data_IF_173172554330
#
_entry.id   IF_173172554330
#
_cell.length_a   1.000
_cell.length_b   1.000
_cell.length_c   1.000
_cell.angle_alpha   90.00
_cell.angle_beta   90.00
_cell.angle_gamma   90.00
#
_symmetry.space_group_name_H-M   'P 1'
#
loop_
_entity.id
_entity.type
_entity.pdbx_description
1 polymer ?
#
# COMPACT_ATOMS: atom_id res chain seq x y z
N UNK A 1 1.16 -20.93 -8.85
CA UNK A 1 -0.15 -21.07 -9.06
C UNK A 1 -1.21 -20.24 -8.57
N UNK A 2 -1.29 -19.12 -8.49
CA UNK A 2 -1.56 -17.93 -8.06
C UNK A 2 -2.68 -19.20 -6.39
N UNK A 3 -2.46 -18.78 -5.57
CA UNK A 3 -3.12 -19.07 -4.40
C UNK A 3 -2.95 -18.05 -2.81
N UNK A 4 -4.35 -18.37 -2.41
CA UNK A 4 -5.08 -17.33 -1.28
C UNK A 4 -5.12 -17.69 0.15
N UNK A 5 -3.78 -17.19 0.95
CA UNK A 5 -3.68 -18.25 2.19
C UNK A 5 -4.30 -17.09 3.50
N UNK A 6 -4.25 -17.83 4.75
CA UNK A 6 -4.40 -16.89 5.90
C UNK A 6 -2.48 -16.86 6.70
N UNK A 7 -2.52 -15.63 7.09
CA UNK A 7 -1.38 -15.49 7.14
C UNK A 7 -1.79 -14.75 8.59
N UNK A 8 -0.80 -14.62 9.58
CA UNK A 8 -0.75 -13.75 10.82
C UNK A 8 -0.16 -12.89 10.96
N UNK A 9 -0.81 -11.24 11.21
CA UNK A 9 0.11 -10.03 11.18
C UNK A 9 1.18 -10.02 11.85
N UNK A 10 0.94 -10.46 13.03
CA UNK A 10 1.80 -10.29 14.12
C UNK A 10 3.66 -10.89 13.86
N UNK A 11 3.39 -11.76 12.75
CA UNK A 11 4.87 -12.32 11.97
C UNK A 11 4.77 -11.76 10.53
N UNK A 12 4.13 -10.81 10.29
CA UNK A 12 3.96 -9.90 9.04
C UNK A 12 5.52 -9.84 8.21
N UNK A 13 6.81 -9.65 9.43
CA UNK A 13 8.19 -8.93 8.80
C UNK A 13 8.36 -10.66 8.26
N UNK A 14 8.16 -11.79 8.50
CA UNK A 14 9.00 -13.01 8.22
C UNK A 14 8.07 -13.44 6.64
N UNK A 15 7.36 -12.20 6.04
CA UNK A 15 6.60 -13.26 4.87
C UNK A 15 6.18 -12.08 3.94
N UNK A 16 6.28 -10.69 4.36
CA UNK A 16 6.30 -9.30 2.90
C UNK A 16 7.87 -8.86 3.01
N UNK A 17 8.77 -9.82 2.85
CA UNK A 17 9.96 -9.37 2.69
C UNK A 17 10.29 -9.55 1.38
N UNK A 18 11.66 -8.45 0.72
CA UNK A 18 11.85 -8.68 -0.63
C UNK A 18 12.76 -9.88 -0.77
N UNK A 19 12.13 -10.64 -1.91
CA UNK A 19 12.90 -11.80 -2.49
C UNK A 19 13.94 -11.23 -3.88
N UNK A 20 13.54 -10.34 -4.27
CA UNK A 20 14.63 -9.50 -5.48
C UNK A 20 15.08 -8.51 -5.16
N UNK A 21 16.50 -8.36 -5.84
CA UNK A 21 17.01 -6.87 -5.46
C UNK A 21 16.08 -5.84 -6.20
N UNK A 22 15.81 -4.72 -5.86
CA UNK A 22 14.95 -3.46 -6.56
C UNK A 22 15.59 -1.98 -6.34
N UNK A 23 15.99 -1.62 -7.38
CA UNK A 23 16.37 -0.01 -7.19
C UNK A 23 15.36 0.63 -6.65
N UNK A 24 13.99 0.19 -5.79
CA UNK A 24 13.15 0.99 -4.55
C UNK A 24 14.13 1.72 -3.68
N UNK A 25 14.03 3.24 -3.89
CA UNK A 25 14.43 4.12 -2.55
C UNK A 25 14.06 3.56 -1.09
N UNK A 26 15.10 3.71 -0.09
CA UNK A 26 14.73 3.79 1.77
C UNK A 26 14.07 4.28 1.67
N UNK A 27 12.77 5.40 1.36
CA UNK A 27 11.93 5.68 2.18
C UNK A 27 10.57 4.74 1.40
N UNK A 28 11.17 3.88 0.45
CA UNK A 28 9.64 3.15 0.46
C UNK A 28 9.83 1.86 0.96
N UNK A 29 10.70 1.34 1.77
CA UNK A 29 10.81 0.26 2.01
C UNK A 29 10.47 -0.21 3.36
N UNK A 30 10.05 -1.12 3.39
CA UNK A 30 9.03 -1.71 4.60
C UNK A 30 7.73 -1.99 4.22
N UNK A 31 6.92 -2.09 4.85
CA UNK A 31 5.70 -2.77 5.68
C UNK A 31 5.14 -1.56 5.76
N UNK A 32 4.04 -1.03 5.63
CA UNK A 32 3.12 0.29 5.84
C UNK A 32 1.95 -0.26 6.28
N UNK A 33 1.40 0.16 7.40
CA UNK A 33 -0.10 0.27 7.78
C UNK A 33 -1.14 1.14 7.20
N UNK A 34 -2.25 1.04 7.12
CA UNK A 34 -3.04 2.04 6.52
C UNK A 34 -4.05 1.98 7.50
N UNK A 35 -3.21 3.47 8.39
CA UNK A 35 -4.33 3.68 9.79
C UNK A 35 -4.99 4.50 9.39
N UNK A 36 -6.83 3.73 9.27
CA UNK A 36 -7.96 4.83 9.11
C UNK A 36 -8.50 4.41 7.90
N UNK A 37 -7.88 3.39 6.85
CA UNK A 37 -8.04 2.70 5.96
C UNK A 37 -9.82 2.17 6.07
N UNK A 38 -10.78 2.62 5.14
CA UNK A 38 -12.08 2.36 5.11
C UNK A 38 -12.63 0.93 4.32
N UNK A 39 -11.12 0.67 3.42
CA UNK A 39 -11.27 -0.70 2.62
C UNK A 39 -10.77 -1.78 3.45
N UNK A 40 -11.43 -2.60 3.54
CA UNK A 40 -10.85 -4.51 3.90
C UNK A 40 -10.23 -4.85 3.77
N UNK A 41 -8.26 -4.13 3.96
CA UNK A 41 -7.29 -4.17 3.67
C UNK A 41 -6.51 -3.82 5.01
N UNK A 42 -5.50 -3.90 5.39
CA UNK A 42 -4.45 -3.30 6.35
C UNK A 42 -3.35 -2.53 5.89
N UNK A 43 -2.43 -3.97 5.41
CA UNK A 43 -0.48 -3.74 4.74
C UNK A 43 -0.33 -3.19 3.69
N UNK A 44 0.40 -3.30 3.16
CA UNK A 44 0.90 -3.06 1.96
C UNK A 44 2.60 -2.95 2.10
N UNK A 45 3.23 -3.57 1.16
CA UNK A 45 5.11 -3.13 1.10
C UNK A 45 4.81 -2.63 -0.60
N UNK A 46 6.02 -2.24 -0.50
CA UNK A 46 6.98 -1.44 -2.53
C UNK A 46 7.55 -2.70 -2.37
N UNK A 47 7.74 -3.49 -1.79
CA UNK A 47 9.00 -4.70 -2.10
C UNK A 47 8.51 -5.60 -3.52
N UNK A 48 9.44 -5.72 -4.09
CA UNK A 48 9.59 -6.67 -5.43
C UNK A 48 8.87 -5.83 -6.11
N UNK A 49 8.63 -4.66 -6.55
CA UNK A 49 8.13 -3.67 -7.38
C UNK A 49 9.26 -3.02 -8.48
N UNK A 50 9.31 -2.79 -9.33
CA UNK A 50 10.04 -2.02 -10.35
C UNK A 50 10.26 -0.74 -9.71
N UNK A 51 10.92 0.23 -9.61
CA UNK A 51 11.00 1.59 -9.69
C UNK A 51 12.07 2.26 -10.87
N UNK A 52 11.17 2.96 -11.55
CA UNK A 52 11.40 3.82 -12.31
C UNK A 52 12.07 5.20 -12.15
N UNK A 53 13.47 5.26 -11.66
CA UNK A 53 14.26 6.03 -11.56
C UNK A 53 13.95 7.37 -12.24
N UNK A 54 13.91 7.01 -13.93
CA UNK A 54 13.88 8.68 -14.49
C UNK A 54 12.41 9.35 -14.67
N UNK A 55 11.54 8.15 -14.57
CA UNK A 55 10.19 8.88 -14.48
C UNK A 55 9.78 9.13 -12.73
N UNK A 56 10.15 8.88 -11.73
CA UNK A 56 10.08 8.98 -9.94
C UNK A 56 8.58 7.79 -10.30
N UNK A 57 8.67 7.18 -10.74
CA UNK A 57 7.28 6.31 -10.76
C UNK A 57 7.37 4.69 -10.34
N UNK A 58 6.13 4.40 -9.63
CA UNK A 58 6.11 3.12 -9.11
C UNK A 58 4.94 2.44 -9.42
N UNK A 59 4.35 1.30 -10.30
CA UNK A 59 3.46 0.28 -10.15
C UNK A 59 3.08 -0.68 -9.01
N UNK A 60 1.55 -0.51 -8.46
CA UNK A 60 1.86 -1.22 -7.13
C UNK A 60 0.51 -1.86 -7.84
N UNK A 61 0.38 -2.77 -8.35
CA UNK A 61 -0.83 -4.42 -8.56
C UNK A 61 -1.22 -4.53 -7.33
N UNK A 62 -2.84 -4.60 -7.19
CA UNK A 62 -3.51 -4.75 -5.73
C UNK A 62 -3.47 -6.69 -5.52
N UNK A 63 -3.21 -7.08 -6.70
CA UNK A 63 -3.30 -8.65 -6.85
C UNK A 63 -2.23 -9.31 -6.86
N UNK A 64 -0.95 -8.26 -6.50
CA UNK A 64 0.20 -8.97 -6.66
C UNK A 64 0.52 -10.18 -5.18
N UNK A 65 0.91 -10.85 -5.42
CA UNK A 65 1.79 -11.70 -4.58
C UNK A 65 2.56 -11.30 -3.26
N UNK A 66 2.24 -11.46 -1.96
CA UNK A 66 2.95 -10.99 -0.95
C UNK A 66 2.89 -8.98 -0.82
N UNK A 67 1.75 -8.58 -1.67
CA UNK A 67 2.23 -7.21 -1.67
C UNK A 67 1.13 -6.60 -1.03
N UNK A 68 -0.18 -7.25 -0.64
CA UNK A 68 -1.46 -6.69 -0.12
C UNK A 68 -1.86 -7.67 1.15
N UNK A 69 -2.34 -7.05 2.48
CA UNK A 69 -3.19 -8.12 3.52
C UNK A 69 -4.60 -7.47 3.42
N UNK A 70 -5.30 -8.83 2.98
CA UNK A 70 -6.86 -8.36 3.03
C UNK A 70 -6.92 -8.88 4.05
N UNK A 71 -8.78 -8.52 4.99
CA UNK A 71 -9.94 -8.72 5.95
C UNK A 71 -9.56 -10.50 5.71
N UNK A 72 -9.35 -11.06 6.59
CA UNK A 72 -10.13 -12.52 6.44
C UNK A 72 -11.53 -12.43 7.08
N UNK A 73 -12.66 -11.40 5.72
CA UNK A 73 -13.43 -11.65 5.91
C UNK A 73 -14.66 -11.80 4.70
N UNK A 74 -15.81 -11.99 4.64
CA UNK A 74 -16.52 -11.88 2.91
C UNK A 74 -16.12 -10.65 2.05
N UNK A 75 -16.49 -9.28 2.53
CA UNK A 75 -15.89 -8.23 2.44
C UNK A 75 -14.46 -7.80 1.44
N UNK A 76 -13.42 -8.80 2.52
CA UNK A 76 -12.10 -9.07 2.53
C UNK A 76 -11.76 -9.61 0.98
N UNK A 77 -12.88 -10.42 0.89
CA UNK A 77 -12.35 -11.78 -0.11
C UNK A 77 -13.15 -11.41 -1.56
N UNK A 78 -14.49 -10.40 -1.19
CA UNK A 78 -14.10 -9.60 -2.17
C UNK A 78 -13.87 -8.25 -2.66
N UNK A 79 -13.24 -7.50 -2.15
CA UNK A 79 -11.98 -7.13 -2.51
C UNK A 79 -10.99 -7.45 -2.93
N UNK A 80 -10.66 -8.63 -2.62
CA UNK A 80 -9.23 -9.61 -3.54
C UNK A 80 -9.53 -9.85 -4.80
N UNK A 81 -11.09 -10.67 -4.85
CA UNK A 81 -11.06 -10.84 -6.40
C UNK A 81 -11.28 -9.90 -7.01
N UNK A 82 -12.44 -8.64 -6.75
CA UNK A 82 -12.41 -7.65 -7.05
C UNK A 82 -11.24 -7.00 -8.12
N UNK A 83 -10.19 -6.71 -7.35
CA UNK A 83 -9.17 -6.52 -7.43
C UNK A 83 -8.54 -7.42 -8.95
N UNK A 84 -8.55 -8.51 -8.78
CA UNK A 84 -8.07 -9.68 -9.66
C UNK A 84 -8.55 -9.64 -10.74
N UNK A 85 -9.66 -9.36 -10.73
CA UNK A 85 -10.86 -9.24 -11.89
C UNK A 85 -10.56 -8.06 -12.64
N UNK A 86 -10.25 -6.70 -12.09
CA UNK A 86 -10.69 -5.79 -12.90
C UNK A 86 -8.36 -5.31 -13.05
N UNK A 87 -7.85 -6.56 -12.51
CA UNK A 87 -6.13 -6.16 -12.63
C UNK A 87 -5.89 -4.99 -11.80
N UNK A 88 -6.64 -4.62 -10.92
CA UNK A 88 -6.51 -3.12 -9.95
C UNK A 88 -5.24 -2.93 -9.62
N UNK A 89 -4.68 -1.57 -10.22
CA UNK A 89 -3.01 -1.35 -9.87
C UNK A 89 -3.21 0.10 -9.74
N UNK A 90 -2.56 0.85 -8.56
CA UNK A 90 -2.11 2.14 -8.83
C UNK A 90 -0.75 2.30 -8.93
N UNK A 91 -1.21 3.52 -9.91
CA UNK A 91 0.34 4.13 -10.31
C UNK A 91 0.97 5.63 -9.51
N UNK A 92 1.89 5.39 -8.79
CA UNK A 92 2.28 6.01 -7.73
C UNK A 92 3.46 7.06 -8.52
N UNK A 93 3.18 8.51 -9.45
CA UNK A 93 4.01 9.55 -9.47
C UNK A 93 4.39 9.87 -8.20
N UNK A 94 5.91 10.48 -8.03
CA UNK A 94 6.35 11.08 -7.14
C UNK A 94 6.59 12.65 -8.05
N UNK A 95 6.92 13.83 -7.19
CA UNK A 95 6.51 14.86 -7.95
C UNK A 95 8.15 15.24 -8.14
N UNK A 96 8.61 14.90 -7.29
CA UNK A 96 10.69 15.33 -7.57
C UNK A 96 11.27 14.33 -6.36
N UNK A 97 12.81 13.88 -7.02
CA UNK A 97 13.27 12.87 -6.20
C UNK A 97 13.34 13.60 -4.37
N UNK A 98 13.00 14.79 -3.83
CA UNK A 98 12.95 14.50 -2.49
C UNK A 98 11.86 12.90 -2.13
N UNK A 99 11.30 12.59 -3.04
CA UNK A 99 10.27 11.72 -2.97
C UNK A 99 8.88 11.89 -1.69
N UNK A 100 8.91 13.08 -0.84
CA UNK A 100 7.62 13.77 -0.67
C UNK A 100 6.36 13.93 -0.86
N UNK A 101 6.27 14.10 -1.90
CA UNK A 101 4.97 13.69 -2.28
C UNK A 101 4.66 13.36 -3.82
N UNK A 102 3.37 12.74 -3.82
CA UNK A 102 3.11 11.74 -5.11
C UNK A 102 1.73 12.13 -5.36
N UNK A 103 1.50 11.69 -6.46
CA UNK A 103 0.07 11.39 -7.09
C UNK A 103 -0.04 10.25 -7.09
N UNK A 104 -1.44 9.66 -7.12
CA UNK A 104 -1.57 8.11 -6.93
C UNK A 104 -2.70 8.21 -7.56
N UNK A 105 -2.01 7.50 -9.08
CA UNK A 105 -3.45 7.06 -9.67
C UNK A 105 -3.66 5.93 -9.98
N UNK A 106 -5.24 5.46 -9.91
CA UNK A 106 -6.12 4.28 -10.01
C UNK A 106 -5.93 4.15 -11.49
N UNK A 107 -5.84 2.48 -11.89
CA UNK A 107 -6.08 1.83 -12.98
C UNK A 107 -6.68 0.33 -12.77
N UNK A 108 -7.54 0.71 -13.84
CA UNK A 108 -8.55 -0.45 -14.20
C UNK A 108 -8.42 -1.40 -15.25
N UNK A 109 -8.16 -2.40 -15.41
CA UNK A 109 -7.79 -3.06 -16.62
C UNK A 109 -6.56 -2.45 -17.47
N UNK A 110 -5.72 -1.88 -16.78
CA UNK A 110 -4.27 -1.07 -17.40
C UNK A 110 -4.49 0.32 -17.99
N UNK A 111 -5.97 0.70 -17.59
CA UNK A 111 -6.79 2.19 -18.15
C UNK A 111 -6.67 3.34 -17.08
N UNK A 112 -6.53 4.57 -16.88
CA UNK A 112 -6.48 5.25 -15.74
C UNK A 112 -7.87 5.80 -15.65
N UNK A 113 -7.85 5.95 -14.15
CA UNK A 113 -9.43 6.47 -14.05
C UNK A 113 -9.07 7.88 -13.94
N UNK A 114 -9.71 8.76 -14.69
CA UNK A 114 -9.65 10.05 -14.37
C UNK A 114 -9.53 10.61 -13.37
N UNK A 115 -8.61 11.78 -12.89
CA UNK A 115 -8.57 12.69 -12.04
C UNK A 115 -9.77 13.19 -11.37
N UNK A 116 -10.59 13.66 -12.37
CA UNK A 116 -12.01 14.25 -12.14
C UNK A 116 -12.92 13.13 -11.55
N UNK A 117 -12.83 11.83 -11.38
CA UNK A 117 -13.28 10.91 -11.19
C UNK A 117 -12.82 10.97 -9.24
N UNK A 118 -11.27 10.64 -9.48
CA UNK A 118 -10.33 10.08 -8.14
C UNK A 118 -9.28 10.99 -8.66
N UNK A 119 -8.74 11.96 -7.54
CA UNK A 119 -8.11 12.77 -7.56
C UNK A 119 -7.20 12.37 -6.68
N UNK A 120 -6.10 11.82 -5.75
CA UNK A 120 -5.44 11.06 -5.25
C UNK A 120 -4.29 11.36 -4.87
N UNK A 121 -3.58 11.86 -3.32
CA UNK A 121 -1.95 12.30 -3.62
C UNK A 121 -1.83 11.70 -2.14
N UNK A 122 -0.24 11.14 -2.36
CA UNK A 122 0.32 11.23 -0.87
C UNK A 122 1.64 12.21 -0.62
N UNK A 123 1.90 12.70 0.63
CA UNK A 123 2.65 13.10 0.97
C UNK A 123 2.92 12.64 2.21
N UNK A 124 4.42 12.49 2.90
CA UNK A 124 5.02 12.10 3.36
C UNK A 124 5.37 13.54 5.04
N UNK A 125 4.54 13.04 5.83
CA UNK A 125 4.33 14.09 7.58
C UNK A 125 6.06 14.85 7.56
N UNK A 126 5.72 15.91 7.96
CA UNK A 126 6.72 16.37 8.35
C UNK A 126 7.39 16.34 9.47
N UNK A 127 6.78 16.08 10.18
CA UNK A 127 7.13 15.21 11.94
C UNK A 127 7.38 13.93 11.86
N UNK A 128 7.28 13.17 10.54
CA UNK A 128 8.24 11.99 10.24
C UNK A 128 9.29 11.52 10.92
N UNK A 129 9.82 10.68 11.81
CA UNK A 129 10.90 10.11 12.02
C UNK A 129 11.26 9.31 10.93
N UNK A 130 11.98 9.95 9.99
CA UNK A 130 12.65 8.91 8.72
C UNK A 130 12.08 8.22 7.86
N UNK A 131 10.72 9.59 7.55
CA UNK A 131 9.78 8.93 6.39
C UNK A 131 8.84 8.07 6.64
N UNK A 132 8.48 7.75 7.88
CA UNK A 132 8.19 6.30 8.37
C UNK A 132 5.84 6.88 8.34
N UNK A 133 5.88 7.75 8.03
CA UNK A 133 4.43 8.57 8.36
C UNK A 133 4.04 9.03 6.51
N UNK A 134 3.39 8.76 6.16
CA UNK A 134 2.81 9.38 4.84
C UNK A 134 1.15 9.57 5.14
N UNK A 135 0.58 10.72 4.52
CA UNK A 135 -0.87 10.87 4.43
C UNK A 135 -1.46 10.51 3.73
N UNK A 136 -2.50 9.96 3.31
CA UNK A 136 -3.09 9.65 1.72
C UNK A 136 -4.08 10.49 1.58
N UNK A 137 -4.16 11.10 0.69
CA UNK A 137 -5.61 12.18 0.47
C UNK A 137 -6.52 11.64 -0.64
N UNK A 138 -7.72 11.81 -0.05
CA UNK A 138 -8.53 11.00 -1.28
C UNK A 138 -10.06 12.56 -1.72
N UNK A 139 -9.84 13.26 -3.04
CA UNK A 139 -10.31 13.69 -3.58
C UNK A 139 -11.30 12.92 -4.71
N UNK A 140 -13.33 13.53 -4.87
CA UNK A 140 -13.57 12.40 -5.26
C UNK A 140 -14.58 13.25 -6.06
N UNK A 141 -14.89 13.01 -7.29
CA UNK A 141 -16.26 13.86 -7.93
C UNK A 141 -15.63 15.76 -8.48
N UNK A 142 -14.88 16.13 -8.53
CA UNK A 142 -13.86 17.09 -9.12
C UNK A 142 -13.10 17.44 -7.75
N UNK A 143 -13.48 16.87 -6.51
CA UNK A 143 -13.12 17.83 -5.18
C UNK A 143 -14.08 17.78 -4.35
N UNK A 144 -15.79 17.71 -4.80
CA UNK A 144 -16.59 17.33 -3.76
C UNK A 144 -16.89 16.67 -2.75
N UNK A 145 -16.42 15.80 -2.34
CA UNK A 145 -15.84 14.88 -1.16
C UNK A 145 -14.76 13.85 -1.49
N UNK A 146 -14.59 14.34 0.07
CA UNK A 146 -13.57 13.61 1.14
C UNK A 146 -13.37 12.48 1.67
N UNK A 147 -13.48 11.30 0.89
CA UNK A 147 -13.53 10.57 1.69
C UNK A 147 -12.60 9.04 1.21
N UNK A 148 -12.14 8.41 2.76
CA UNK A 148 -11.37 7.48 1.98
C UNK A 148 -9.28 8.05 2.43
N UNK A 149 -9.43 8.83 3.34
CA UNK A 149 -8.69 9.74 3.78
C UNK A 149 -7.86 8.48 4.86
N UNK A 150 -6.28 8.33 4.97
CA UNK A 150 -6.00 7.39 5.87
C UNK A 150 -4.43 7.63 5.40
N UNK A 151 -4.00 7.42 6.94
CA UNK A 151 -1.98 7.64 7.29
C UNK A 151 -1.43 6.23 6.98
N UNK A 152 -0.59 6.23 6.05
CA UNK A 152 0.63 5.32 5.89
C UNK A 152 1.00 5.26 7.19
N UNK A 153 1.31 3.90 7.84
CA UNK A 153 2.43 4.15 8.81
C UNK A 153 3.36 2.77 8.68
N UNK A 154 4.93 3.35 8.69
CA UNK A 154 5.72 2.04 8.31
C UNK A 154 5.58 1.17 9.98
N UNK A 155 5.38 -0.11 10.18
CA UNK A 155 5.20 -0.92 10.50
C UNK A 155 6.87 -1.71 10.78
N UNK A 156 7.22 -1.97 9.76
CA UNK A 156 8.41 -2.93 9.23
C UNK A 156 9.38 -2.07 8.74
N UNK A 157 10.33 -1.42 9.12
CA UNK A 157 11.64 -0.90 8.31
C UNK A 157 12.40 -2.01 7.42
N UNK A 158 13.23 -1.15 6.66
CA UNK A 158 14.24 -1.56 5.53
C UNK A 158 14.76 -3.28 6.25
N UNK A 159 15.25 -2.90 7.13
CA UNK A 159 16.39 -4.36 7.70
C UNK A 159 15.04 -5.75 8.53
N UNK A 160 14.02 -5.27 8.50
CA UNK A 160 12.75 -6.27 8.56
C UNK A 160 12.65 -5.75 10.39
N UNK A 161 12.96 -4.76 10.61
CA UNK A 161 12.52 -4.76 12.08
C UNK A 161 11.36 -3.90 12.60
N UNK A 162 10.83 -4.32 13.43
CA UNK A 162 9.51 -3.46 13.92
C UNK A 162 9.73 -2.01 14.15
N UNK A 163 8.78 -1.09 14.08
CA UNK A 163 9.02 -0.12 14.35
C UNK A 163 7.84 0.12 15.56
N UNK A 164 8.19 1.15 16.18
CA UNK A 164 6.92 1.21 17.31
C UNK A 164 4.92 1.63 16.97
N UNK A 165 5.21 1.49 15.49
CA UNK A 165 3.73 2.00 14.80
C UNK A 165 3.26 0.01 14.89
N UNK A 166 4.21 -0.73 14.68
CA UNK A 166 3.82 -1.91 15.06
C UNK A 166 2.96 -2.36 16.04
N UNK A 167 3.25 -2.05 17.32
CA UNK A 167 2.67 -2.55 18.55
C UNK A 167 0.79 -1.82 18.25
N UNK A 168 0.79 -0.71 17.85
CA UNK A 168 -0.24 0.12 17.66
C UNK A 168 -1.41 -0.97 16.64
N UNK A 169 -0.74 -1.02 15.06
CA UNK A 169 -1.38 -1.83 14.43
C UNK A 169 -1.79 -3.08 15.20
N UNK A 170 -1.36 -4.09 15.94
CA UNK A 170 -1.84 -4.60 16.51
C UNK A 170 -3.01 -4.81 17.75
N UNK A 171 -3.34 -3.37 18.09
CA UNK A 171 -4.62 -3.07 18.42
C UNK A 171 -5.65 -2.70 17.97
N UNK A 172 -5.50 -2.45 16.57
CA UNK A 172 -6.62 -2.10 15.54
C UNK A 172 -6.87 -2.66 14.73
N UNK A 173 -6.27 -4.09 14.54
CA UNK A 173 -6.25 -4.86 13.57
C UNK A 173 -6.74 -6.39 13.74
N UNK A 174 -7.18 -7.22 13.16
CA UNK A 174 -7.78 -8.95 13.42
C UNK A 174 -5.96 -9.36 13.38
N UNK A 175 -5.76 -10.32 13.96
CA UNK A 175 -4.59 -11.22 13.89
C UNK A 175 -4.17 -11.84 12.41
N UNK A 176 -5.15 -12.52 11.98
CA UNK A 176 -5.75 -13.03 10.67
C UNK A 176 -5.67 -11.69 9.83
N UNK A 177 -5.10 -11.89 8.42
CA UNK A 177 -5.36 -11.99 7.75
C UNK A 177 -5.25 -12.83 5.95
N UNK A 178 -6.42 -12.28 4.82
CA UNK A 178 -5.21 -13.37 3.78
C UNK A 178 -4.63 -12.28 2.82
N UNK A 179 -3.83 -13.40 2.37
CA UNK A 179 -2.57 -12.90 1.49
C UNK A 179 -2.77 -13.78 0.36
N UNK A 180 -1.94 -13.08 -1.00
CA UNK A 180 -1.83 -13.67 -2.43
C UNK A 180 -0.32 -14.69 -2.05
N UNK A 181 -0.09 -15.53 -2.45
CA UNK A 181 1.17 -16.35 -2.95
C UNK A 181 1.64 -16.62 -4.38
N UNK A 182 2.25 -16.57 -5.04
CA UNK A 182 3.27 -16.86 -5.94
C UNK A 182 2.46 -18.47 -6.84
#
# INVERSE_FOLDING_TARGET
MITIETRQLANIATWMVPVKSTDLPTVLKGVFFMDGNPLPDHCITMYNLEWDKENLVLFLPVFAPLQWTFHKSIPGWLLLIGAQISRFSYKIQFEDKTLQRAQVTPLSFGITIPKWLVNATMYQDTNSNNGDTWQRKNLWFGGTVRIGEYTLRRVVDENGCYTNAFQDMLTKVKSECLVILP
#
